data_IF_928832637033
#
_entry.id   IF_928832637033
#
_cell.length_a   1.000
_cell.length_b   1.000
_cell.length_c   1.000
_cell.angle_alpha   90.00
_cell.angle_beta   90.00
_cell.angle_gamma   90.00
#
_symmetry.space_group_name_H-M   'P 1'
#
loop_
_entity.id
_entity.type
_entity.pdbx_description
1 polymer ?
#
# COMPACT_ATOMS: atom_id res chain seq x y z
N UNK A 1 -8.02 -13.78 7.15
CA UNK A 1 -7.66 -13.22 6.38
C UNK A 1 -6.19 -13.19 7.94
N UNK A 2 -6.20 -11.71 8.69
CA UNK A 2 -5.32 -11.48 9.35
C UNK A 2 -4.33 -12.67 10.13
N UNK A 3 -5.04 -14.00 10.45
CA UNK A 3 -4.32 -14.70 11.02
C UNK A 3 -3.37 -16.17 10.09
N UNK A 4 -3.79 -15.70 8.83
CA UNK A 4 -3.06 -16.04 7.73
C UNK A 4 -1.28 -15.01 7.36
N UNK A 5 -2.09 -13.76 7.49
CA UNK A 5 -0.73 -12.73 7.49
C UNK A 5 0.14 -13.00 8.95
N UNK A 6 -0.80 -12.79 9.52
CA UNK A 6 0.29 -13.90 11.15
C UNK A 6 1.37 -14.85 10.73
N UNK A 7 0.55 -15.76 10.21
CA UNK A 7 1.27 -17.23 9.47
C UNK A 7 2.37 -16.95 8.59
N UNK A 8 2.49 -15.72 7.69
CA UNK A 8 3.08 -15.76 7.11
C UNK A 8 4.27 -14.70 7.29
N UNK A 9 3.92 -13.71 8.25
CA UNK A 9 5.20 -13.14 9.02
C UNK A 9 6.08 -14.02 9.77
N UNK A 10 5.41 -15.05 11.04
CA UNK A 10 6.02 -15.82 11.49
C UNK A 10 6.94 -16.95 10.41
N UNK A 11 6.52 -17.31 9.51
CA UNK A 11 7.20 -18.04 8.78
C UNK A 11 8.74 -17.02 8.12
N UNK A 12 8.17 -15.45 7.81
CA UNK A 12 9.15 -14.72 7.48
C UNK A 12 10.37 -14.68 8.42
N UNK A 13 9.78 -14.66 9.85
CA UNK A 13 10.60 -14.08 11.28
C UNK A 13 11.98 -15.72 11.09
N UNK A 14 10.93 -16.58 11.28
CA UNK A 14 11.80 -18.05 11.61
C UNK A 14 12.74 -18.37 10.57
N UNK A 15 12.80 -18.11 9.08
CA UNK A 15 13.79 -17.66 8.43
C UNK A 15 14.64 -16.75 8.14
N UNK A 16 14.45 -15.66 9.13
CA UNK A 16 14.91 -14.24 8.64
C UNK A 16 15.01 -13.47 8.12
N UNK A 17 13.77 -13.78 6.81
CA UNK A 17 13.35 -13.40 5.67
C UNK A 17 14.53 -14.24 4.46
N UNK A 18 15.07 -14.88 5.02
CA UNK A 18 15.78 -15.87 3.84
C UNK A 18 15.10 -16.97 3.76
N UNK A 19 13.93 -17.10 2.73
CA UNK A 19 12.94 -17.80 2.15
C UNK A 19 13.78 -18.79 1.24
N UNK A 20 13.61 -20.04 1.88
CA UNK A 20 13.74 -20.85 0.57
C UNK A 20 12.51 -21.32 -0.33
N UNK A 21 13.07 -22.41 -1.78
CA UNK A 21 11.57 -22.43 -2.88
C UNK A 21 10.60 -22.47 -1.77
N UNK A 22 10.57 -23.40 -0.96
CA UNK A 22 9.21 -24.17 -0.70
C UNK A 22 8.84 -22.98 0.55
N UNK A 23 9.59 -22.00 1.23
CA UNK A 23 9.12 -21.33 2.55
C UNK A 23 8.53 -20.12 1.86
N UNK A 24 9.32 -19.87 0.56
CA UNK A 24 8.54 -18.47 -0.35
C UNK A 24 7.20 -19.03 -0.95
N UNK A 25 7.12 -20.34 -1.84
CA UNK A 25 6.33 -20.35 -2.34
C UNK A 25 5.00 -20.73 -1.20
N UNK A 26 5.30 -20.93 0.15
CA UNK A 26 3.91 -20.92 1.32
C UNK A 26 3.88 -19.64 1.65
N UNK A 27 4.78 -18.49 1.62
CA UNK A 27 4.03 -17.02 2.00
C UNK A 27 3.73 -16.60 0.71
N UNK A 28 3.60 -17.09 -0.19
CA UNK A 28 2.80 -16.75 -1.41
C UNK A 28 1.51 -17.21 -1.75
N UNK A 29 1.56 -18.81 -1.07
CA UNK A 29 0.38 -19.20 -1.19
C UNK A 29 -0.91 -17.97 -0.19
N UNK A 30 0.06 -18.03 1.08
CA UNK A 30 -0.50 -17.61 2.29
C UNK A 30 -1.60 -16.07 1.80
N UNK A 31 -0.49 -15.00 1.32
CA UNK A 31 -0.94 -13.76 0.27
C UNK A 31 -1.84 -14.00 -0.56
N UNK A 32 -2.20 -15.23 -1.55
CA UNK A 32 -2.88 -15.64 -2.46
C UNK A 32 -3.90 -15.98 -1.89
N UNK A 33 -4.11 -16.61 -0.58
CA UNK A 33 -5.64 -16.84 0.29
C UNK A 33 -6.12 -15.56 0.68
N UNK A 34 -5.07 -14.80 0.98
CA UNK A 34 -5.83 -13.54 1.73
C UNK A 34 -6.82 -12.79 0.56
N UNK A 35 -5.59 -12.42 -0.42
CA UNK A 35 -6.36 -11.87 -1.48
C UNK A 35 -7.69 -11.75 -1.76
N UNK A 36 -7.65 -13.59 -2.43
CA UNK A 36 -8.92 -14.30 -2.85
C UNK A 36 -10.15 -14.52 -2.08
N UNK A 37 -9.76 -13.80 -0.48
CA UNK A 37 -10.74 -13.85 0.44
C UNK A 37 -11.32 -12.64 1.06
N UNK A 38 -10.26 -11.76 0.95
CA UNK A 38 -11.08 -10.16 0.89
C UNK A 38 -12.32 -9.90 -0.08
N UNK A 39 -12.48 -10.26 -1.41
CA UNK A 39 -13.68 -9.60 -1.51
C UNK A 39 -14.74 -10.24 -0.81
N UNK A 40 -14.83 -11.15 -0.78
CA UNK A 40 -16.29 -11.87 0.21
C UNK A 40 -16.36 -11.21 1.74
N UNK A 41 -15.65 -10.31 1.87
CA UNK A 41 -15.85 -9.08 3.28
C UNK A 41 -17.04 -8.37 2.62
N UNK A 42 -17.81 -7.96 3.50
CA UNK A 42 -19.05 -6.54 3.30
C UNK A 42 -18.56 -5.47 3.34
N UNK A 43 -17.77 -5.10 3.85
CA UNK A 43 -17.04 -3.74 4.71
C UNK A 43 -15.67 -3.68 3.56
N UNK A 44 -16.01 -2.18 2.57
CA UNK A 44 -15.67 -2.16 2.32
C UNK A 44 -13.99 -1.17 2.86
N UNK A 45 -14.52 -0.61 4.36
CA UNK A 45 -13.01 -0.17 4.58
C UNK A 45 -12.62 -1.38 5.14
N UNK A 46 -12.83 -2.33 5.68
CA UNK A 46 -12.42 -3.56 6.18
C UNK A 46 -11.39 -4.78 4.93
N UNK A 47 -12.09 -4.00 3.99
CA UNK A 47 -11.19 -4.88 2.70
C UNK A 47 -10.03 -3.68 2.30
N UNK A 48 -10.02 -2.23 2.33
CA UNK A 48 -9.34 -1.58 2.01
C UNK A 48 -7.77 -1.89 2.90
N UNK A 49 -8.56 -1.78 4.54
CA UNK A 49 -7.53 -2.16 5.44
C UNK A 49 -6.93 -3.60 5.45
N UNK A 50 -7.39 -4.37 4.52
CA UNK A 50 -6.68 -6.14 4.42
C UNK A 50 -6.28 -6.00 3.23
N UNK A 51 -6.31 -5.55 2.48
CA UNK A 51 -5.30 -5.51 1.23
C UNK A 51 -4.25 -4.18 1.55
N UNK A 52 -4.27 -3.67 2.29
CA UNK A 52 -2.73 -2.57 2.59
C UNK A 52 -2.30 -3.47 3.48
N UNK A 53 -2.20 -3.89 4.65
CA UNK A 53 -1.92 -5.21 5.57
C UNK A 53 -1.22 -6.00 4.80
N UNK A 54 -1.98 -6.63 3.71
CA UNK A 54 -1.64 -7.94 3.01
C UNK A 54 -0.37 -7.78 1.98
N UNK A 55 -0.69 -6.59 1.63
CA UNK A 55 0.57 -5.89 0.91
C UNK A 55 1.48 -5.83 1.91
N UNK A 56 1.69 -5.06 3.05
CA UNK A 56 2.61 -4.82 3.66
C UNK A 56 3.85 -5.95 4.08
N UNK A 57 2.34 -7.05 4.48
CA UNK A 57 2.87 -8.34 4.95
C UNK A 57 3.82 -8.95 3.30
N UNK A 58 3.10 -8.94 2.34
CA UNK A 58 4.01 -9.29 0.93
C UNK A 58 5.21 -8.75 0.72
N UNK A 59 5.54 -7.00 0.69
CA UNK A 59 6.22 -6.32 0.97
C UNK A 59 7.62 -7.41 1.59
N UNK A 60 7.11 -7.51 3.39
CA UNK A 60 8.29 -8.03 4.35
C UNK A 60 8.67 -9.62 4.20
N UNK A 61 8.36 -9.88 3.01
CA UNK A 61 8.17 -11.45 2.68
C UNK A 61 8.99 -11.44 1.05
N UNK A 62 9.10 -10.34 0.43
CA UNK A 62 9.60 -9.87 -0.75
C UNK A 62 8.66 -10.44 -1.97
N UNK A 63 7.54 -10.53 -1.59
CA UNK A 63 6.42 -10.86 -2.96
C UNK A 63 5.51 -10.00 -3.63
N UNK A 64 6.38 -9.60 -4.28
CA UNK A 64 6.50 -7.73 -5.25
C UNK A 64 5.11 -7.99 -6.07
N UNK A 65 4.52 -9.17 -6.56
CA UNK A 65 3.79 -9.31 -7.60
C UNK A 65 2.55 -9.37 -6.36
N UNK A 66 2.49 -9.65 -5.18
CA UNK A 66 1.55 -9.88 -4.55
C UNK A 66 1.12 -8.39 -4.02
N UNK A 67 1.87 -7.65 -3.70
CA UNK A 67 1.89 -5.89 -3.36
C UNK A 67 1.45 -5.52 -4.54
N UNK A 68 1.66 -5.41 -5.93
CA UNK A 68 1.04 -4.60 -6.94
C UNK A 68 -0.52 -5.28 -6.90
N UNK A 69 -0.81 -6.62 -6.97
CA UNK A 69 -1.97 -6.78 -7.01
C UNK A 69 -2.85 -5.99 -5.42
N UNK A 70 -2.68 -6.52 -4.15
CA UNK A 70 -3.14 -5.81 -3.23
C UNK A 70 -3.32 -4.74 -3.94
N UNK A 71 -2.35 -3.67 -3.79
CA UNK A 71 -2.50 -2.05 -4.08
C UNK A 71 -3.31 -1.70 -5.05
N UNK A 72 -3.26 -2.50 -6.41
CA UNK A 72 -4.15 -2.36 -7.59
C UNK A 72 -5.88 -1.86 -7.02
N UNK A 73 -5.92 -3.55 -6.22
CA UNK A 73 -7.54 -3.31 -5.49
C UNK A 73 -7.92 -2.81 -4.54
N UNK A 74 -6.70 -2.16 -3.83
CA UNK A 74 -6.96 -1.08 -2.78
C UNK A 74 -7.44 0.42 -3.33
N UNK A 75 -6.85 0.66 -4.36
CA UNK A 75 -7.12 1.86 -5.35
C UNK A 75 -8.25 1.88 -6.01
N UNK A 76 -8.57 0.70 -6.04
CA UNK A 76 -10.23 0.60 -7.22
C UNK A 76 -11.17 0.55 -6.32
N UNK A 77 -10.70 0.28 -4.99
CA UNK A 77 -12.36 0.39 -3.73
C UNK A 77 -12.30 1.77 -2.91
N UNK A 78 -11.08 2.50 -3.15
CA UNK A 78 -11.01 4.18 -2.25
C UNK A 78 -12.44 4.87 -2.73
N UNK A 79 -12.70 5.17 -4.07
CA UNK A 79 -14.13 5.72 -4.61
C UNK A 79 -14.98 5.45 -4.23
N UNK A 80 -15.20 3.53 -4.06
CA UNK A 80 -16.43 3.25 -3.17
C UNK A 80 -16.31 3.05 -1.66
N UNK A 81 -15.72 3.95 -0.93
CA UNK A 81 -15.66 4.52 0.36
C UNK A 81 -17.07 5.13 0.53
N UNK A 82 -18.10 4.48 1.47
CA UNK A 82 -19.32 5.80 1.53
C UNK A 82 -18.87 6.66 2.15
N UNK A 83 -19.73 8.19 2.15
CA UNK A 83 -19.69 8.82 2.70
C UNK A 83 -19.69 9.70 4.45
N UNK A 84 -20.62 8.10 4.73
CA UNK A 84 -20.35 8.18 6.28
C UNK A 84 -20.46 6.42 6.76
N UNK A 85 -20.17 6.20 7.48
CA UNK A 85 -19.78 5.00 8.08
C UNK A 85 -20.38 5.13 9.32
N UNK A 86 -20.85 3.85 9.91
CA UNK A 86 -21.55 3.48 11.03
C UNK A 86 -20.12 3.57 12.11
N UNK A 87 -20.05 4.04 13.33
CA UNK A 87 -18.69 3.84 14.45
C UNK A 87 -19.55 3.87 15.65
N UNK A 88 -19.17 2.61 16.69
CA UNK A 88 -20.51 2.92 17.91
C UNK A 88 -21.53 2.89 17.70
N UNK A 89 -22.59 3.10 16.75
CA UNK A 89 -23.89 3.12 16.26
C UNK A 89 -24.47 4.68 15.96
N UNK A 90 -22.90 5.25 15.70
CA UNK A 90 -23.65 6.29 14.83
C UNK A 90 -22.67 6.65 13.70
N UNK A 91 -23.56 7.28 13.12
CA UNK A 91 -22.79 8.06 11.47
C UNK A 91 -21.85 8.74 11.88
N UNK A 92 -20.49 8.62 11.38
CA UNK A 92 -19.43 9.63 11.32
C UNK A 92 -18.79 10.09 9.53
N UNK A 93 -18.56 10.73 9.45
CA UNK A 93 -17.92 11.22 7.82
C UNK A 93 -16.58 10.03 8.15
N UNK A 94 -16.44 9.36 6.91
CA UNK A 94 -15.30 8.49 6.60
C UNK A 94 -14.56 9.47 5.92
N UNK A 95 -14.36 10.72 5.88
CA UNK A 95 -13.27 11.44 5.58
C UNK A 95 -11.98 11.00 6.88
N UNK A 96 -12.10 11.11 7.86
CA UNK A 96 -11.34 10.75 8.92
C UNK A 96 -10.58 9.03 8.69
N UNK A 97 -11.56 8.64 8.55
CA UNK A 97 -10.90 7.03 8.00
C UNK A 97 -9.98 7.04 6.69
N UNK A 98 -10.89 7.72 6.17
CA UNK A 98 -10.08 7.68 4.44
C UNK A 98 -8.58 8.67 3.98
N UNK A 99 -8.63 9.43 5.26
CA UNK A 99 -7.21 10.18 5.15
C UNK A 99 -6.34 9.71 6.08
N UNK A 100 -6.38 8.62 7.24
CA UNK A 100 -5.50 8.23 8.04
C UNK A 100 -4.86 6.68 7.22
N UNK A 101 -6.22 6.20 6.17
CA UNK A 101 -6.07 5.64 5.46
C UNK A 101 -4.98 5.63 4.07
N UNK A 102 -4.94 6.42 3.82
CA UNK A 102 -4.51 7.36 2.41
C UNK A 102 -2.40 7.62 2.98
N UNK A 103 -2.48 8.21 4.06
CA UNK A 103 -1.40 8.49 4.66
C UNK A 103 -0.77 7.03 5.05
N UNK A 104 -1.48 6.14 5.18
CA UNK A 104 -0.51 4.90 5.45
C UNK A 104 -0.48 3.96 4.02
N UNK A 105 -1.22 4.05 3.33
CA UNK A 105 -0.57 3.86 1.93
C UNK A 105 0.16 4.67 0.83
N UNK A 106 0.55 5.98 1.43
CA UNK A 106 1.32 7.05 0.85
C UNK A 106 2.84 6.10 1.23
N UNK A 107 3.00 6.17 2.84
CA UNK A 107 3.72 5.74 3.29
C UNK A 107 4.36 4.64 2.92
N UNK A 108 3.21 3.28 2.70
CA UNK A 108 3.57 1.82 1.85
C UNK A 108 4.61 2.48 0.63
N UNK A 109 3.53 3.19 -0.13
CA UNK A 109 3.71 3.63 -1.89
C UNK A 109 5.76 4.27 -1.90
N UNK A 110 6.00 4.58 -0.98
CA UNK A 110 7.28 4.75 -0.85
C UNK A 110 8.30 4.12 -1.05
N UNK A 111 7.73 2.89 -0.22
CA UNK A 111 9.01 1.67 -0.38
C UNK A 111 8.71 0.70 -0.69
N UNK A 112 7.85 0.89 -1.79
CA UNK A 112 7.02 -0.72 -2.69
C UNK A 112 8.45 0.06 -3.75
N UNK A 113 8.78 -1.09 -4.55
CA UNK A 113 9.86 -0.72 -5.76
C UNK A 113 8.74 -0.84 -6.61
N UNK A 114 9.09 0.55 -7.65
CA UNK A 114 8.57 0.56 -8.79
C UNK A 114 8.90 -0.96 -9.63
N UNK A 115 7.83 -1.54 -10.70
CA UNK A 115 8.11 -2.29 -11.68
C UNK A 115 8.48 -1.80 -12.89
N UNK A 116 9.76 -2.25 -13.31
CA UNK A 116 10.23 -2.05 -14.50
C UNK A 116 9.78 -1.96 -15.90
N UNK A 117 8.66 -2.92 -16.04
CA UNK A 117 7.45 -2.69 -16.96
C UNK A 117 6.45 -1.42 -16.99
N UNK A 118 6.54 -1.12 -16.33
CA UNK A 118 5.10 -0.05 -15.90
C UNK A 118 5.70 1.56 -15.49
N UNK A 119 7.02 1.36 -15.45
CA UNK A 119 7.49 3.17 -14.89
C UNK A 119 7.29 3.28 -13.81
N UNK A 120 8.34 4.46 -13.58
CA UNK A 120 8.81 5.22 -12.37
C UNK A 120 7.31 5.92 -11.69
N UNK A 121 7.06 5.54 -10.29
CA UNK A 121 5.95 6.13 -9.76
C UNK A 121 4.42 5.17 -10.24
N UNK A 122 4.32 4.29 -10.46
CA UNK A 122 3.37 4.18 -11.15
C UNK A 122 2.16 3.78 -10.27
N UNK A 123 2.08 3.02 -8.92
CA UNK A 123 0.84 2.62 -8.04
C UNK A 123 0.89 4.16 -7.21
N UNK A 124 1.46 5.24 -7.16
CA UNK A 124 1.46 6.19 -6.78
C UNK A 124 1.06 7.78 -8.31
N UNK A 125 1.13 7.33 -8.77
CA UNK A 125 0.54 7.97 -10.09
C UNK A 125 -1.00 7.34 -10.11
N UNK A 126 -1.19 5.87 -10.05
CA UNK A 126 -2.29 5.33 -9.59
C UNK A 126 -3.45 6.07 -8.87
N UNK A 127 -2.83 6.37 -7.36
CA UNK A 127 -3.16 6.74 -6.31
C UNK A 127 -3.69 8.26 -6.89
N UNK A 128 -2.81 8.98 -7.33
CA UNK A 128 -3.29 10.26 -7.31
C UNK A 128 -4.09 10.31 -8.48
N UNK A 129 -4.31 9.63 -9.82
CA UNK A 129 -5.42 9.69 -10.75
C UNK A 129 -7.13 9.53 -9.72
N UNK A 130 -7.07 8.43 -9.04
CA UNK A 130 -8.29 8.08 -8.48
C UNK A 130 -8.32 9.03 -7.77
N UNK A 131 -7.29 9.66 -6.61
CA UNK A 131 -8.05 11.21 -5.70
C UNK A 131 -8.35 12.12 -6.52
N UNK A 132 -7.64 12.31 -8.13
CA UNK A 132 -8.25 13.33 -8.80
C UNK A 132 -9.64 13.54 -8.92
N UNK A 133 -10.21 11.98 -9.20
CA UNK A 133 -11.63 11.95 -9.26
C UNK A 133 -12.59 11.54 -8.22
N UNK A 134 -11.95 11.40 -7.11
CA UNK A 134 -12.36 11.46 -5.85
C UNK A 134 -13.46 12.95 -5.50
N UNK A 135 -14.65 12.57 -5.13
CA UNK A 135 -15.91 13.45 -4.36
C UNK A 135 -15.95 13.46 -2.95
N UNK A 136 -14.76 14.69 -2.46
CA UNK A 136 -14.37 15.13 -1.60
C UNK A 136 -15.35 16.01 -0.63
N UNK A 137 -16.06 15.83 0.54
CA UNK A 137 -16.38 16.66 1.43
C UNK A 137 -16.07 18.01 1.56
N UNK A 138 -16.49 18.69 0.81
CA UNK A 138 -16.22 20.26 0.74
C UNK A 138 -15.94 21.33 2.09
N UNK A 139 -16.81 20.72 3.35
CA UNK A 139 -16.61 21.27 4.26
C UNK A 139 -15.32 20.36 4.97
N UNK A 140 -14.61 19.57 4.64
CA UNK A 140 -13.89 18.79 4.93
C UNK A 140 -12.04 19.31 4.46
N UNK A 141 -11.21 19.51 5.27
CA UNK A 141 -9.84 19.84 4.87
C UNK A 141 -8.90 18.23 4.45
N UNK A 142 -9.60 17.32 4.65
CA UNK A 142 -8.76 16.07 4.48
C UNK A 142 -8.36 16.12 3.18
N UNK A 143 -8.90 16.66 1.84
CA UNK A 143 -8.55 17.17 0.69
C UNK A 143 -6.73 17.26 0.71
N UNK A 144 -6.88 18.52 1.20
CA UNK A 144 -5.95 19.35 1.47
C UNK A 144 -4.70 18.43 2.51
N UNK A 145 -5.07 17.91 3.44
CA UNK A 145 -4.15 17.01 4.18
C UNK A 145 -3.55 15.74 3.27
N UNK A 146 -4.60 15.24 2.63
CA UNK A 146 -3.84 13.63 1.70
C UNK A 146 -3.04 14.61 0.57
N UNK A 147 -3.18 15.52 -0.41
CA UNK A 147 -2.54 16.16 -0.91
C UNK A 147 -0.90 16.93 -0.77
N UNK A 148 -1.08 17.33 0.72
CA UNK A 148 0.23 17.68 1.11
C UNK A 148 0.99 16.38 1.55
N UNK A 149 0.58 15.10 2.20
CA UNK A 149 1.42 14.19 2.59
C UNK A 149 1.77 13.06 1.17
N UNK A 150 1.00 13.90 0.11
CA UNK A 150 1.32 12.61 -1.08
C UNK A 150 2.66 13.90 -1.58
N UNK A 151 2.77 15.36 -1.34
CA UNK A 151 3.86 16.42 -1.81
C UNK A 151 5.07 15.36 -0.42
N UNK A 152 4.63 15.51 0.61
CA UNK A 152 5.72 14.70 1.58
C UNK A 152 6.71 13.91 1.49
N UNK A 153 5.58 12.85 0.75
CA UNK A 153 5.96 11.51 0.21
C UNK A 153 6.44 11.63 -0.88
N UNK A 154 6.76 12.42 -2.22
CA UNK A 154 7.38 12.93 -3.62
C UNK A 154 8.83 13.44 -2.91
N UNK A 155 8.30 14.04 -2.06
CA UNK A 155 9.89 15.24 -1.52
C UNK A 155 10.66 14.46 -0.77
N UNK A 156 9.95 13.17 -0.32
CA UNK A 156 10.90 11.83 0.03
C UNK A 156 11.87 10.93 -0.96
N UNK A 157 11.06 10.96 -2.00
CA UNK A 157 11.24 10.15 -3.13
C UNK A 157 12.00 10.39 -3.65
N UNK A 158 12.44 11.85 -3.88
CA UNK A 158 13.70 12.51 -4.14
C UNK A 158 14.58 12.57 -3.53
N UNK A 159 14.83 11.91 -1.94
CA UNK A 159 15.95 12.06 -1.50
C UNK A 159 16.84 11.13 -2.32
N UNK A 160 18.27 11.02 -1.45
CA UNK A 160 19.16 9.97 -2.70
C UNK A 160 18.84 8.85 -1.35
N UNK A 161 18.65 8.79 -0.15
CA UNK A 161 18.35 7.73 0.93
C UNK A 161 16.90 8.06 1.35
N UNK A 162 16.13 7.29 1.82
CA UNK A 162 14.55 7.22 2.39
C UNK A 162 14.80 7.06 4.02
N UNK A 163 13.97 7.43 4.72
CA UNK A 163 14.30 7.40 5.87
C UNK A 163 13.84 6.10 6.79
N UNK A 164 13.29 4.92 6.00
CA UNK A 164 12.98 4.03 6.29
C UNK A 164 12.86 2.75 5.07
N UNK A 165 13.06 1.48 5.48
CA UNK A 165 13.07 0.54 4.29
C UNK A 165 12.54 -0.47 4.77
N UNK A 166 12.24 -1.76 4.11
CA UNK A 166 11.30 -3.26 4.54
C UNK A 166 12.86 -3.94 3.96
N UNK A 167 13.01 -4.21 4.63
CA UNK A 167 14.66 -5.48 5.42
C UNK A 167 14.44 -6.15 4.08
N UNK A 168 15.67 -6.67 3.31
CA UNK A 168 15.11 -7.43 1.65
C UNK A 168 14.44 -6.74 0.65
N UNK A 169 13.96 -5.56 1.14
CA UNK A 169 13.63 -4.73 -0.26
C UNK A 169 14.34 -3.88 -0.99
N UNK A 170 14.83 -3.66 -1.97
CA UNK A 170 15.61 -2.44 -2.27
C UNK A 170 14.06 -1.30 -2.68
N UNK A 171 14.19 -0.56 -1.96
CA UNK A 171 12.93 0.63 -2.27
C UNK A 171 13.95 1.67 -3.63
N UNK A 172 12.83 1.93 -3.82
CA UNK A 172 13.08 3.32 -5.52
C UNK A 172 14.73 4.19 -5.05
N UNK A 173 14.90 4.88 -3.86
CA UNK A 173 16.06 5.16 -3.51
C UNK A 173 17.24 4.54 -4.04
N UNK A 174 17.13 2.66 -3.57
CA UNK A 174 18.12 1.96 -4.31
C UNK A 174 18.29 2.00 -5.18
N UNK A 175 16.79 1.92 -6.23
CA UNK A 175 16.61 0.94 -7.23
C UNK A 175 17.25 2.23 -8.88
N UNK A 176 17.15 3.75 -8.05
CA UNK A 176 16.98 5.04 -8.78
C UNK A 176 18.80 5.52 -8.40
N UNK A 177 19.09 5.20 -7.49
CA UNK A 177 20.13 5.91 -6.34
C UNK A 177 21.52 6.10 -6.85
N UNK A 178 21.93 5.25 -8.50
CA UNK A 178 23.31 5.38 -9.28
C UNK A 178 23.17 5.53 -10.42
N UNK A 179 21.98 5.80 -10.84
CA UNK A 179 22.08 5.96 -12.64
C UNK A 179 21.51 7.33 -12.95
N UNK A 180 22.47 8.61 -13.22
CA UNK A 180 22.03 9.68 -13.82
C UNK A 180 20.94 9.94 -14.80
N UNK A 181 20.56 9.09 -15.35
CA UNK A 181 19.30 8.90 -16.27
C UNK A 181 18.45 9.41 -15.13
N UNK A 182 17.81 8.82 -14.66
CA UNK A 182 16.78 8.66 -13.41
C UNK A 182 16.63 10.11 -12.44
N UNK A 183 17.63 10.96 -12.94
CA UNK A 183 17.32 12.42 -12.20
C UNK A 183 17.04 13.04 -12.96
N UNK A 184 16.23 12.43 -14.03
CA UNK A 184 15.54 13.59 -14.94
C UNK A 184 14.22 13.62 -14.80
N UNK A 185 14.09 14.13 -13.50
CA UNK A 185 12.36 15.48 -13.19
C UNK A 185 12.67 16.10 -13.76
#
# INVERSE_FOLDING_TARGET
VQCVNRLAMETGRVVKGHHTRKTAGFVRACTAYCYITIPSIQSVTTRLQLYLLTAQVALSNQCLGQVDACIKDALSLVPEVPTQLEVEGKMRSSEQFLEGYLCQLLSTLLIVPDSPEQGVLYLTRGLLNVLQHYTWDTSSCARARVYLRALDMLSVAAQEHYPYHVRKVDSNDVLYGSDPKTLGL
#
